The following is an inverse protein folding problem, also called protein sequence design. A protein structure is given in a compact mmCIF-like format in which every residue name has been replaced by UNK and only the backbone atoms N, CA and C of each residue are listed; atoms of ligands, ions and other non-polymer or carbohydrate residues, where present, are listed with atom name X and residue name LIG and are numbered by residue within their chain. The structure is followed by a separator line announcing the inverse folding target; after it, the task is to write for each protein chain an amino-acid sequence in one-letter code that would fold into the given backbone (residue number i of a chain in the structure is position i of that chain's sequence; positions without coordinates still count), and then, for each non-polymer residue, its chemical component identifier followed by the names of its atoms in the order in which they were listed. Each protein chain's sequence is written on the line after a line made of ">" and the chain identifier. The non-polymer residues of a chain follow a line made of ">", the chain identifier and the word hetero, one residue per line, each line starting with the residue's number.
data_IF_828385581713
#
_entry.id   IF_828385581713
#
_cell.length_a   1.000
_cell.length_b   1.000
_cell.length_c   1.000
_cell.angle_alpha   90.00
_cell.angle_beta   90.00
_cell.angle_gamma   90.00
#
_symmetry.space_group_name_H-M   'P 1'
#
loop_
_entity.id
_entity.type
_entity.pdbx_description
1 polymer ?
#
# COMPACT_ATOMS: atom_id res chain seq x y z
N UNK A 1 -2.88 8.26 -3.26
CA UNK A 1 -2.35 7.40 -2.05
C UNK A 1 -2.59 8.00 -0.77
N UNK A 2 -2.93 7.11 0.03
CA UNK A 2 -4.15 6.93 1.27
C UNK A 2 -2.68 7.64 2.65
N UNK A 3 -1.65 6.32 2.38
CA UNK A 3 -0.76 6.29 3.59
C UNK A 3 0.83 5.88 2.91
N UNK A 4 1.62 5.96 3.39
CA UNK A 4 3.40 5.72 2.63
C UNK A 4 4.00 6.01 4.08
N UNK A 5 4.62 4.23 4.74
CA UNK A 5 5.82 3.97 5.10
C UNK A 5 6.84 3.45 4.77
N UNK A 6 7.79 4.96 5.66
CA UNK A 6 9.09 3.79 5.32
C UNK A 6 9.03 3.07 6.85
N UNK A 7 9.60 1.47 6.47
CA UNK A 7 9.55 0.49 7.21
C UNK A 7 11.00 0.15 7.89
N UNK A 8 11.16 -0.05 8.63
CA UNK A 8 12.46 -0.87 8.72
C UNK A 8 12.92 -2.54 9.96
N UNK A 9 13.39 -2.89 9.35
CA UNK A 9 13.18 -4.86 9.84
C UNK A 9 12.12 -5.68 8.96
N UNK A 10 11.99 -4.88 8.16
CA UNK A 10 10.63 -5.99 6.98
C UNK A 10 11.04 -6.23 5.40
N UNK A 11 11.01 -7.60 4.58
CA UNK A 11 11.43 -7.87 3.28
C UNK A 11 10.97 -6.57 2.61
N UNK A 12 10.77 -5.08 2.83
CA UNK A 12 9.96 -4.07 2.36
C UNK A 12 10.54 -2.88 2.98
N UNK A 13 10.98 -2.39 2.11
CA UNK A 13 11.90 -0.29 3.00
C UNK A 13 10.50 0.40 2.84
N UNK A 14 9.59 0.22 1.65
CA UNK A 14 8.18 1.42 2.06
C UNK A 14 6.90 0.30 1.79
N UNK A 15 5.75 0.97 2.92
CA UNK A 15 4.39 -0.03 2.64
C UNK A 15 3.54 1.27 2.51
N UNK A 16 2.82 1.60 1.33
CA UNK A 16 2.08 1.89 1.18
C UNK A 16 0.40 1.26 0.78
N UNK A 17 -0.36 2.36 0.96
CA UNK A 17 -1.82 2.01 1.45
C UNK A 17 -2.59 2.76 0.29
N UNK A 18 -3.03 1.96 -0.60
CA UNK A 18 -4.21 2.70 -1.90
C UNK A 18 -5.26 2.05 -1.67
N UNK A 19 -6.74 3.38 -2.22
CA UNK A 19 -7.53 2.85 -2.79
C UNK A 19 -7.61 3.19 -3.98
N UNK A 20 -8.11 1.52 -4.34
CA UNK A 20 -8.52 1.41 -6.26
C UNK A 20 -9.64 1.39 -6.34
N UNK A 21 -10.45 1.46 -7.58
CA UNK A 21 -11.80 1.39 -7.69
C UNK A 21 -12.30 -0.33 -8.13
N UNK A 22 -11.16 -0.81 -8.54
CA UNK A 22 -11.26 -2.09 -9.08
C UNK A 22 -9.52 -2.99 -9.42
N UNK A 23 -9.50 -4.33 -9.84
CA UNK A 23 -8.56 -4.95 -9.76
C UNK A 23 -7.67 -4.62 -10.88
N UNK A 24 -8.76 -3.71 -12.05
CA UNK A 24 -8.04 -3.43 -13.36
C UNK A 24 -7.16 -2.14 -12.91
N UNK A 25 -8.11 -0.96 -12.30
CA UNK A 25 -6.68 -0.15 -11.94
C UNK A 25 -5.84 -0.23 -10.84
N UNK A 26 -6.43 -1.49 -10.45
CA UNK A 26 -5.01 -1.71 -9.23
C UNK A 26 -4.04 -2.19 -10.17
N UNK A 27 -4.13 -3.22 -11.36
CA UNK A 27 -2.80 -3.70 -12.13
C UNK A 27 -2.53 -2.40 -12.89
N UNK A 28 -2.95 -1.23 -13.54
CA UNK A 28 -2.64 -0.22 -14.28
C UNK A 28 -1.69 0.97 -13.13
N UNK A 29 -2.08 0.72 -12.18
CA UNK A 29 -1.97 1.89 -11.05
C UNK A 29 -0.19 0.68 -11.11
N UNK A 30 -0.34 -0.39 -10.91
CA UNK A 30 1.17 -1.24 -10.30
C UNK A 30 2.18 -1.16 -11.59
N UNK A 31 1.85 -1.30 -12.64
CA UNK A 31 2.65 -1.68 -14.11
C UNK A 31 3.01 -0.26 -14.50
N UNK A 32 1.95 0.37 -14.77
CA UNK A 32 2.09 1.85 -15.15
C UNK A 32 2.74 3.53 -14.17
N UNK A 33 3.15 2.80 -12.88
CA UNK A 33 2.94 4.10 -11.86
C UNK A 33 3.97 3.38 -10.96
N UNK A 34 3.99 2.63 -10.77
CA UNK A 34 4.55 1.88 -9.38
C UNK A 34 5.99 1.24 -9.63
N UNK A 35 5.91 0.08 -10.47
CA UNK A 35 7.36 -0.27 -10.94
C UNK A 35 7.80 0.72 -11.90
N UNK A 36 7.41 1.68 -12.57
CA UNK A 36 8.36 2.71 -13.32
C UNK A 36 9.40 3.81 -12.60
N UNK A 37 8.84 3.71 -11.15
CA UNK A 37 9.45 4.51 -10.30
C UNK A 37 11.12 3.77 -10.15
N UNK A 38 12.14 4.52 -10.27
CA UNK A 38 13.56 4.22 -9.92
C UNK A 38 14.09 3.75 -8.67
N UNK A 39 14.39 2.39 -8.57
CA UNK A 39 14.40 2.00 -7.01
C UNK A 39 13.47 0.80 -6.69
N UNK A 40 12.23 0.83 -7.43
CA UNK A 40 11.33 -0.19 -6.69
C UNK A 40 12.18 -1.20 -8.17
N UNK A 41 12.66 -2.64 -6.64
CA UNK A 41 13.22 -3.87 -7.03
C UNK A 41 12.25 -4.96 -7.05
N UNK A 42 11.37 -4.58 -6.25
CA UNK A 42 10.18 -5.56 -6.12
C UNK A 42 8.82 -4.93 -5.83
N UNK A 43 7.35 -5.43 -5.86
CA UNK A 43 6.15 -4.71 -5.22
C UNK A 43 5.55 -6.45 -4.44
N UNK A 44 5.34 -6.21 -3.27
CA UNK A 44 4.84 -7.32 -2.62
C UNK A 44 3.28 -6.37 -2.04
N UNK A 45 2.32 -7.36 -2.59
CA UNK A 45 0.61 -6.63 -2.42
C UNK A 45 -0.15 -7.40 -1.31
N UNK A 46 -1.03 -6.85 -0.77
CA UNK A 46 -1.76 -7.72 -0.01
C UNK A 46 -3.54 -6.86 -0.30
N UNK A 47 -4.09 -7.65 -0.13
CA UNK A 47 -5.50 -7.22 -0.38
C UNK A 47 -6.41 -7.07 1.32
N UNK A 48 -7.10 -6.02 1.28
CA UNK A 48 -8.01 -5.80 2.42
C UNK A 48 -9.40 -6.77 2.43
N UNK A 49 -9.64 -7.51 2.33
CA UNK A 49 -10.73 -8.42 2.48
C UNK A 49 -11.91 -7.48 2.88
N UNK A 50 -11.65 -7.70 4.40
CA UNK A 50 -12.88 -7.02 5.57
C UNK A 50 -11.57 -6.43 6.60
N UNK A 51 -12.71 -4.97 6.63
CA UNK A 51 -12.15 -4.39 7.95
C UNK A 51 -12.42 -5.03 9.20
N UNK A 52 -12.48 -5.22 9.99
CA UNK A 52 -12.74 -6.09 11.32
C UNK A 52 -12.80 -4.67 12.44
N UNK A 53 -12.05 -3.68 12.03
CA UNK A 53 -11.51 -2.19 13.15
C UNK A 53 -10.94 -1.38 11.73
N UNK A 54 -11.75 -0.21 12.27
CA UNK A 54 -11.44 0.80 10.93
C UNK A 54 -12.16 2.32 12.02
N UNK A 55 -11.33 2.31 13.02
CA UNK A 55 -11.44 3.72 13.69
C UNK A 55 -10.27 4.67 13.75
N UNK A 56 -10.60 5.85 13.13
CA UNK A 56 -9.05 7.50 12.84
C UNK A 56 -9.13 7.25 14.20
N UNK A 57 -9.82 7.19 15.45
CA UNK A 57 -9.64 8.02 16.81
C UNK A 57 -8.32 7.10 17.10
N UNK A 58 -7.42 8.38 17.96
CA UNK A 58 -6.02 7.48 18.08
C UNK A 58 -6.40 7.31 19.89
N UNK A 59 -6.08 6.10 20.10
CA UNK A 59 -5.98 6.23 21.36
C UNK A 59 -5.28 7.14 22.50
N UNK A 60 -5.56 8.07 23.05
CA UNK A 60 -4.89 8.65 23.78
C UNK A 60 -5.03 7.84 25.49
N UNK A 61 -3.98 7.51 25.65
CA UNK A 61 -3.39 6.93 27.11
C UNK A 61 -3.30 8.31 28.33
#
# INVERSE_FOLDING_TARGET
>A
MLECYLITGHDADYQIKVAVRDMEHFQDFLLHRLTRIEGVTGVHSSFVLRKVVDTTELPVY
#
